data_IF_676389375547
#
_entry.id   IF_676389375547
#
_cell.length_a   1.000
_cell.length_b   1.000
_cell.length_c   1.000
_cell.angle_alpha   90.00
_cell.angle_beta   90.00
_cell.angle_gamma   90.00
#
_symmetry.space_group_name_H-M   'P 1'
#
loop_
_entity.id
_entity.type
_entity.pdbx_description
1 polymer ?
#
# COMPACT_ATOMS: atom_id res chain seq x y z
N UNK A 1 0.40 50.96 -21.95
CA UNK A 1 -0.54 50.56 -23.79
C UNK A 1 -0.87 49.15 -23.35
N UNK A 2 -2.23 48.89 -22.80
CA UNK A 2 -2.73 47.21 -22.69
C UNK A 2 -3.03 46.87 -23.82
N UNK A 3 -2.86 45.58 -23.75
CA UNK A 3 -3.92 44.31 -24.87
C UNK A 3 -4.12 43.20 -24.08
N UNK A 4 -5.49 42.58 -23.50
CA UNK A 4 -5.84 41.89 -23.09
C UNK A 4 -6.40 40.73 -24.27
N UNK A 5 -6.21 39.29 -24.60
CA UNK A 5 -6.82 39.30 -25.48
C UNK A 5 -7.23 37.37 -25.28
N UNK A 6 -8.12 37.05 -24.17
CA UNK A 6 -9.20 36.21 -24.83
C UNK A 6 -9.35 34.85 -24.77
N UNK A 7 -10.45 34.26 -24.02
CA UNK A 7 -10.70 33.07 -23.55
C UNK A 7 -11.76 32.81 -24.37
N UNK A 8 -11.29 31.45 -25.08
CA UNK A 8 -12.41 30.42 -25.95
C UNK A 8 -12.56 29.45 -25.89
N UNK A 9 -13.78 28.84 -24.94
CA UNK A 9 -14.17 27.83 -24.94
C UNK A 9 -14.70 26.85 -26.23
N UNK A 10 -14.27 26.00 -26.17
CA UNK A 10 -15.34 25.02 -27.38
C UNK A 10 -15.47 23.69 -26.55
N UNK A 11 -16.74 23.41 -26.28
CA UNK A 11 -17.59 22.60 -25.63
C UNK A 11 -18.09 21.82 -27.20
N UNK A 12 -17.99 20.39 -27.32
CA UNK A 12 -18.91 19.15 -28.10
C UNK A 12 -18.46 18.04 -28.05
N UNK A 13 -18.80 16.89 -28.09
CA UNK A 13 -20.05 16.27 -28.07
C UNK A 13 -19.87 14.98 -28.37
N UNK A 14 -20.44 14.15 -27.62
CA UNK A 14 -20.45 12.42 -27.97
C UNK A 14 -21.11 12.15 -29.29
N UNK A 15 -20.69 11.30 -30.06
CA UNK A 15 -21.44 10.04 -30.97
C UNK A 15 -20.86 8.70 -31.28
N UNK A 16 -21.50 7.84 -30.44
CA UNK A 16 -20.85 6.29 -31.15
C UNK A 16 -21.46 6.45 -32.46
N UNK A 17 -20.86 4.90 -33.32
CA UNK A 17 -21.38 4.46 -34.39
C UNK A 17 -20.84 3.17 -34.48
N UNK A 18 -21.27 1.94 -34.29
CA UNK A 18 -21.06 0.78 -34.58
C UNK A 18 -22.18 0.13 -35.83
N UNK A 19 -21.36 -0.36 -36.61
CA UNK A 19 -22.01 -0.92 -37.85
C UNK A 19 -20.72 -1.46 -38.62
N UNK A 20 -20.26 -3.04 -38.63
CA UNK A 20 -20.64 -4.05 -39.10
C UNK A 20 -20.53 -4.24 -40.56
N UNK A 21 -19.88 -4.68 -41.69
CA UNK A 21 -20.42 -5.82 -42.67
C UNK A 21 -19.43 -6.56 -43.14
N UNK A 22 -19.47 -7.50 -43.08
CA UNK A 22 -18.97 -8.85 -43.45
C UNK A 22 -18.56 -8.50 -45.08
N UNK A 23 -17.78 -9.43 -45.83
CA UNK A 23 -17.77 -10.00 -47.02
C UNK A 23 -16.79 -11.30 -47.09
N UNK A 24 -16.97 -12.49 -47.59
CA UNK A 24 -16.73 -13.56 -47.65
C UNK A 24 -16.21 -13.69 -49.33
N UNK A 25 -14.54 -14.30 -49.33
CA UNK A 25 -14.15 -14.57 -50.87
C UNK A 25 -13.31 -15.78 -50.25
N UNK A 26 -13.94 -17.11 -50.95
CA UNK A 26 -12.97 -18.28 -51.30
C UNK A 26 -12.68 -18.35 -52.73
N UNK A 27 -11.10 -18.76 -53.06
CA UNK A 27 -10.93 -19.36 -54.33
C UNK A 27 -9.02 -20.08 -53.67
N UNK A 28 -8.76 -20.97 -53.85
CA UNK A 28 -8.98 -21.77 -55.02
C UNK A 28 -7.60 -22.73 -55.20
N UNK A 29 -7.87 -24.74 -54.87
CA UNK A 29 -6.56 -24.97 -54.94
C UNK A 29 -5.37 -25.03 -55.71
N UNK A 30 -4.20 -25.44 -55.73
CA UNK A 30 -3.81 -26.10 -56.73
C UNK A 30 -2.18 -27.07 -56.06
N UNK A 31 -2.19 -28.34 -56.23
CA UNK A 31 -1.46 -29.53 -55.43
C UNK A 31 -0.11 -29.34 -56.15
N UNK A 32 0.50 -29.77 -55.24
CA UNK A 32 1.76 -30.50 -55.60
C UNK A 32 2.50 -31.53 -54.72
N UNK A 33 2.78 -32.90 -54.51
CA UNK A 33 3.08 -33.89 -53.55
C UNK A 33 4.69 -34.05 -52.88
N UNK A 34 5.38 -34.02 -52.11
CA UNK A 34 6.34 -33.98 -51.55
C UNK A 34 6.30 -35.33 -50.41
N UNK A 35 7.36 -36.14 -50.62
CA UNK A 35 7.42 -37.56 -49.73
C UNK A 35 7.48 -37.14 -47.92
N UNK A 36 6.96 -37.86 -47.31
CA UNK A 36 7.66 -39.12 -46.01
C UNK A 36 8.76 -38.61 -45.60
N UNK A 37 8.84 -38.33 -44.84
CA UNK A 37 9.21 -38.83 -43.42
C UNK A 37 8.56 -38.93 -41.89
N UNK A 38 8.25 -40.10 -41.39
CA UNK A 38 7.50 -40.00 -40.04
C UNK A 38 8.39 -40.12 -38.88
N UNK A 39 8.07 -39.06 -38.33
CA UNK A 39 8.88 -39.22 -36.87
C UNK A 39 7.75 -39.48 -35.89
N UNK A 40 7.59 -40.25 -35.72
CA UNK A 40 6.45 -41.17 -34.42
C UNK A 40 6.91 -40.37 -33.07
N UNK A 41 7.03 -39.36 -32.94
CA UNK A 41 6.67 -38.55 -31.39
C UNK A 41 5.66 -39.21 -30.42
N UNK A 42 6.01 -40.53 -29.99
CA UNK A 42 4.84 -41.17 -28.79
C UNK A 42 4.68 -39.64 -27.94
N UNK A 43 3.58 -39.11 -27.62
CA UNK A 43 3.43 -38.32 -26.12
C UNK A 43 2.98 -39.58 -25.21
N UNK A 44 3.81 -39.74 -24.25
CA UNK A 44 3.19 -39.94 -22.56
C UNK A 44 1.86 -39.14 -22.43
N UNK A 45 1.04 -39.40 -21.92
CA UNK A 45 0.05 -38.71 -21.44
C UNK A 45 -0.14 -39.20 -20.22
N UNK A 46 0.41 -39.34 -19.48
CA UNK A 46 -0.03 -39.70 -17.67
C UNK A 46 -0.43 -38.31 -16.64
N UNK A 47 -1.71 -37.84 -16.47
CA UNK A 47 -1.40 -37.30 -15.54
C UNK A 47 -1.77 -37.87 -13.97
N UNK A 48 -0.36 -38.04 -13.51
CA UNK A 48 -0.33 -38.21 -12.19
C UNK A 48 -0.70 -36.98 -11.19
N UNK A 49 -2.50 -36.97 -10.96
CA UNK A 49 -2.52 -36.03 -9.85
C UNK A 49 -2.28 -36.33 -8.42
N UNK A 50 -0.78 -36.10 -7.86
CA UNK A 50 -0.65 -36.36 -6.81
C UNK A 50 -1.41 -34.82 -6.16
N UNK A 51 -2.18 -35.33 -5.40
CA UNK A 51 -3.09 -34.58 -4.55
C UNK A 51 -2.00 -34.51 -3.30
N UNK A 52 -1.04 -34.10 -3.32
CA UNK A 52 -0.60 -33.87 -1.54
C UNK A 52 -2.08 -33.35 -0.96
N UNK A 53 -2.26 -34.18 -0.23
CA UNK A 53 -3.13 -33.84 0.88
C UNK A 53 -2.02 -32.96 2.01
N UNK A 54 -2.32 -31.82 1.87
CA UNK A 54 -1.48 -31.02 2.63
C UNK A 54 -2.35 -31.16 4.00
N UNK A 55 -1.63 -31.80 5.17
CA UNK A 55 -1.63 -31.96 6.52
C UNK A 55 -2.09 -30.32 6.96
N UNK A 56 -3.69 -30.60 7.24
CA UNK A 56 -4.17 -29.84 7.64
C UNK A 56 -3.40 -29.43 8.74
N UNK A 57 -2.82 -28.21 9.25
CA UNK A 57 -2.47 -27.54 10.27
C UNK A 57 -3.81 -27.27 10.80
N UNK A 58 -4.34 -27.95 11.77
CA UNK A 58 -5.14 -27.72 12.88
C UNK A 58 -4.80 -26.08 13.22
N UNK A 59 -5.62 -25.46 12.55
CA UNK A 59 -5.57 -24.35 13.45
C UNK A 59 -6.33 -24.33 14.41
N UNK A 60 -5.65 -23.85 15.73
CA UNK A 60 -5.55 -23.87 17.49
C UNK A 60 -6.55 -23.14 16.83
N UNK A 61 -7.58 -22.17 16.98
CA UNK A 61 -8.46 -21.27 17.50
C UNK A 61 -7.60 -20.50 18.52
N UNK A 62 -6.78 -19.06 17.89
CA UNK A 62 -6.26 -17.92 18.73
C UNK A 62 -7.66 -17.83 19.91
N UNK A 63 -7.27 -18.15 20.95
CA UNK A 63 -8.57 -18.20 21.95
C UNK A 63 -8.05 -16.37 22.36
N UNK A 64 -9.12 -15.59 22.12
CA UNK A 64 -8.90 -14.21 22.53
C UNK A 64 -9.03 -14.31 24.19
N UNK A 65 -7.60 -14.04 24.85
CA UNK A 65 -7.48 -14.09 26.27
C UNK A 65 -7.53 -12.36 26.33
N UNK A 66 -8.56 -12.11 27.66
CA UNK A 66 -8.32 -10.60 27.82
C UNK A 66 -7.40 -10.63 28.94
N UNK A 67 -6.44 -9.92 28.47
CA UNK A 67 -4.95 -10.32 29.91
C UNK A 67 -5.43 -8.97 30.83
N UNK A 68 -5.35 -9.57 31.70
CA UNK A 68 -5.49 -8.17 33.11
C UNK A 68 -4.45 -6.93 32.73
N UNK A 69 -3.53 -6.65 32.49
CA UNK A 69 -2.93 -5.73 31.81
C UNK A 69 -3.37 -4.48 31.10
N UNK A 70 -3.11 -3.34 32.02
CA UNK A 70 -3.69 -1.93 30.87
C UNK A 70 -2.62 -2.10 29.52
N UNK A 71 -4.55 -1.93 28.37
CA UNK A 71 -3.85 -1.69 27.05
C UNK A 71 -3.28 -0.26 27.07
N UNK A 72 -2.26 -0.20 26.15
CA UNK A 72 -1.43 1.26 25.72
C UNK A 72 -2.40 1.93 25.09
N UNK A 73 -2.40 3.38 25.08
CA UNK A 73 -3.44 4.33 24.21
C UNK A 73 -2.45 5.06 23.37
N UNK A 74 -3.03 5.26 22.53
CA UNK A 74 -2.56 6.36 20.96
C UNK A 74 -3.01 7.38 21.24
N UNK A 75 -2.88 8.47 20.99
CA UNK A 75 -3.13 9.58 20.83
C UNK A 75 -2.96 10.11 19.53
N UNK A 76 -2.69 9.61 19.11
CA UNK A 76 -2.57 9.57 17.14
C UNK A 76 -1.64 8.50 16.96
N UNK A 77 -1.99 8.00 15.48
CA UNK A 77 -1.11 6.96 14.86
C UNK A 77 -1.35 7.84 13.55
N UNK A 78 -0.60 7.64 13.00
CA UNK A 78 0.05 8.18 11.34
C UNK A 78 0.33 7.24 10.38
N UNK A 79 -0.23 6.76 9.23
CA UNK A 79 0.02 6.09 8.50
C UNK A 79 0.07 6.98 7.15
N UNK A 80 1.63 6.82 7.16
CA UNK A 80 2.20 7.47 5.51
C UNK A 80 2.30 6.45 4.81
N UNK A 81 1.72 6.52 3.59
CA UNK A 81 1.73 5.61 2.29
C UNK A 81 2.64 6.45 1.17
N UNK A 82 3.83 5.69 0.58
CA UNK A 82 4.56 5.89 -0.35
C UNK A 82 4.34 4.83 -1.48
N UNK A 83 4.33 5.65 -2.59
CA UNK A 83 4.18 4.74 -3.83
C UNK A 83 4.75 5.44 -5.26
N UNK A 84 4.64 4.89 -6.55
CA UNK A 84 4.94 5.81 -7.79
C UNK A 84 3.91 5.79 -8.66
N UNK A 85 3.11 5.21 -8.21
CA UNK A 85 1.58 4.99 -8.89
C UNK A 85 0.73 5.96 -7.62
N UNK A 86 0.12 7.15 -8.50
CA UNK A 86 -0.84 8.14 -7.86
C UNK A 86 -2.30 6.97 -8.00
N UNK A 87 -2.84 6.44 -9.13
CA UNK A 87 -4.00 5.97 -8.61
C UNK A 87 -3.99 5.16 -7.76
N UNK A 88 -2.79 4.35 -7.92
CA UNK A 88 -3.13 3.01 -6.88
C UNK A 88 -3.29 3.76 -5.41
N UNK A 89 -2.66 4.75 -4.89
CA UNK A 89 -2.47 5.36 -3.52
C UNK A 89 -3.85 5.60 -3.58
N UNK A 90 -4.44 6.58 -4.24
CA UNK A 90 -5.87 6.99 -4.36
C UNK A 90 -7.00 5.85 -3.82
N UNK A 91 -7.04 4.73 -4.55
CA UNK A 91 -7.69 3.33 -4.67
C UNK A 91 -7.43 3.26 -2.79
N UNK A 92 -6.17 3.40 -2.87
CA UNK A 92 -5.72 2.17 -1.12
C UNK A 92 -6.18 3.59 -0.16
N UNK A 93 -6.53 4.77 0.08
CA UNK A 93 -6.69 5.70 0.76
C UNK A 93 -8.31 5.66 1.28
N UNK A 94 -8.86 5.27 -0.06
CA UNK A 94 -10.40 5.48 -0.21
C UNK A 94 -10.30 3.71 0.88
N UNK A 95 -9.85 2.97 0.60
CA UNK A 95 -9.92 1.26 1.07
C UNK A 95 -9.62 1.37 2.56
N UNK A 96 -8.51 2.37 3.19
CA UNK A 96 -8.19 2.89 4.47
C UNK A 96 -9.15 3.40 5.23
N UNK A 97 -9.54 4.36 4.28
CA UNK A 97 -10.92 5.27 5.33
C UNK A 97 -11.82 4.99 5.18
N UNK A 98 -12.60 3.57 4.70
CA UNK A 98 -13.63 2.74 4.51
C UNK A 98 -13.26 2.37 5.76
N UNK A 99 -12.16 1.46 5.83
CA UNK A 99 -12.25 0.57 7.09
C UNK A 99 -12.02 0.86 8.47
N UNK A 100 -11.48 2.30 8.33
CA UNK A 100 -11.38 2.96 9.89
C UNK A 100 -13.05 3.37 10.03
N UNK A 101 -14.29 3.57 8.98
CA UNK A 101 -14.92 4.17 9.47
C UNK A 101 -15.94 3.32 9.93
N UNK A 102 -15.89 2.10 9.22
CA UNK A 102 -16.47 0.40 9.09
C UNK A 102 -16.10 0.08 10.75
N UNK A 103 -14.78 0.18 11.52
CA UNK A 103 -14.31 0.20 12.63
C UNK A 103 -14.72 1.21 13.54
N UNK A 104 -15.47 2.38 13.31
CA UNK A 104 -15.82 3.75 14.10
C UNK A 104 -14.54 4.29 14.74
N UNK A 105 -13.14 3.84 14.00
CA UNK A 105 -12.13 4.58 14.29
C UNK A 105 -12.16 5.95 14.25
N UNK A 106 -11.43 7.02 14.87
CA UNK A 106 -11.62 8.46 14.34
C UNK A 106 -10.64 9.23 13.89
N UNK A 107 -11.28 9.42 12.56
CA UNK A 107 -10.17 9.81 11.47
C UNK A 107 -9.73 11.28 11.75
N UNK A 108 -8.53 11.90 11.98
CA UNK A 108 -8.15 13.13 11.85
C UNK A 108 -8.37 14.07 10.53
N UNK A 109 -7.22 14.01 10.13
CA UNK A 109 -6.88 14.29 8.17
C UNK A 109 -6.46 13.23 7.88
N UNK A 110 -6.58 13.95 6.26
CA UNK A 110 -6.26 12.45 5.17
C UNK A 110 -5.90 13.60 4.24
N UNK A 111 -4.65 13.51 3.50
CA UNK A 111 -3.62 14.64 2.67
C UNK A 111 -2.67 13.98 2.27
N UNK A 112 -2.28 14.68 0.96
CA UNK A 112 -0.85 14.20 0.28
C UNK A 112 -0.24 15.36 0.47
N UNK A 113 0.75 14.55 1.10
CA UNK A 113 2.18 15.51 1.14
C UNK A 113 2.82 15.98 -0.42
N UNK A 114 3.80 16.64 -0.20
CA UNK A 114 4.50 17.09 -1.79
C UNK A 114 5.19 16.22 -2.15
N UNK A 115 4.69 15.54 -3.19
CA UNK A 115 5.61 14.35 -4.22
C UNK A 115 6.88 14.92 -4.19
N UNK A 116 8.31 13.47 -4.07
CA UNK A 116 9.22 13.80 -3.88
C UNK A 116 9.56 13.70 -5.66
N UNK A 117 10.44 14.64 -6.23
CA UNK A 117 11.09 14.23 -7.80
C UNK A 117 12.53 14.00 -7.41
N UNK A 118 13.16 12.85 -7.62
CA UNK A 118 14.41 13.05 -8.02
C UNK A 118 14.83 12.15 -9.23
N UNK A 119 16.26 13.22 -9.69
CA UNK A 119 16.28 12.91 -11.25
C UNK A 119 18.00 12.76 -10.84
N UNK A 120 18.29 11.84 -11.82
CA UNK A 120 19.69 11.52 -12.16
C UNK A 120 19.74 11.29 -13.65
N UNK A 121 21.76 11.18 -14.19
CA UNK A 121 21.55 11.63 -15.17
C UNK A 121 23.14 10.97 -15.39
N UNK A 122 22.49 9.75 -16.72
CA UNK A 122 23.84 8.67 -17.00
C UNK A 122 24.28 9.00 -18.28
N UNK A 123 25.45 8.58 -18.22
CA UNK A 123 25.97 8.62 -20.23
C UNK A 123 24.76 7.97 -21.08
N UNK A 124 24.87 7.91 -22.20
CA UNK A 124 24.05 7.34 -23.33
C UNK A 124 24.75 6.22 -23.82
N UNK A 125 26.09 6.47 -23.60
CA UNK A 125 27.13 5.92 -24.85
C UNK A 125 28.44 5.14 -23.42
N UNK A 126 28.26 3.71 -24.31
CA UNK A 126 29.45 2.92 -22.84
C UNK A 126 30.79 4.01 -22.55
N UNK A 127 31.17 4.14 -24.13
CA UNK A 127 32.69 5.24 -24.43
C UNK A 127 32.68 6.33 -24.68
N UNK A 128 33.75 7.32 -24.33
CA UNK A 128 33.55 8.64 -24.99
C UNK A 128 32.60 9.80 -25.23
N UNK A 129 31.53 9.64 -25.15
CA UNK A 129 30.61 10.42 -25.77
C UNK A 129 30.15 11.09 -24.44
N UNK A 130 30.17 12.11 -24.07
CA UNK A 130 30.04 13.04 -22.72
C UNK A 130 28.95 13.68 -22.90
N UNK A 131 28.64 14.59 -23.87
CA UNK A 131 27.67 15.16 -24.38
C UNK A 131 26.35 14.49 -24.61
N UNK A 132 26.39 13.63 -24.59
CA UNK A 132 25.25 12.40 -25.27
C UNK A 132 24.42 12.16 -23.91
N UNK A 133 23.86 12.38 -22.83
CA UNK A 133 22.86 11.51 -21.84
C UNK A 133 21.95 11.79 -21.63
N UNK A 134 21.04 10.57 -20.80
CA UNK A 134 20.01 10.34 -20.51
C UNK A 134 19.43 10.47 -19.36
N UNK A 135 18.80 11.34 -18.71
CA UNK A 135 17.86 11.74 -17.96
C UNK A 135 16.56 10.51 -16.90
N UNK A 136 17.33 10.15 -16.29
CA UNK A 136 16.23 9.64 -15.55
C UNK A 136 15.61 9.90 -14.10
N UNK A 137 14.02 9.73 -14.12
CA UNK A 137 13.13 10.68 -12.85
C UNK A 137 13.06 9.38 -12.06
N UNK A 138 12.24 9.49 -10.71
CA UNK A 138 12.02 8.66 -10.06
C UNK A 138 10.82 9.76 -9.08
N UNK A 139 9.63 9.12 -9.41
CA UNK A 139 8.21 9.97 -8.70
C UNK A 139 7.67 9.27 -7.52
N UNK A 140 7.60 9.94 -6.05
CA UNK A 140 7.39 9.43 -5.27
C UNK A 140 6.08 10.42 -4.52
N UNK A 141 5.04 9.60 -4.64
CA UNK A 141 3.55 10.00 -4.02
C UNK A 141 3.44 9.67 -2.96
N UNK A 142 2.42 10.76 -1.79
CA UNK A 142 2.90 10.20 -0.57
C UNK A 142 1.24 10.55 -0.49
N UNK A 143 0.88 9.70 0.56
CA UNK A 143 -0.85 9.73 1.38
C UNK A 143 -0.70 9.72 2.60
N UNK A 144 -1.08 10.96 3.41
CA UNK A 144 -1.06 10.66 4.97
C UNK A 144 -2.36 10.33 5.56
N UNK A 145 -2.27 9.61 6.63
CA UNK A 145 -3.53 9.15 6.60
C UNK A 145 -3.48 9.43 8.53
N UNK A 146 -4.23 9.87 9.07
CA UNK A 146 -3.71 10.83 10.61
C UNK A 146 -5.01 9.83 11.60
N UNK A 147 -5.14 9.04 12.35
CA UNK A 147 -5.93 8.58 13.26
C UNK A 147 -6.25 8.80 14.53
N UNK A 148 -6.78 8.81 15.47
CA UNK A 148 -7.06 9.78 16.65
C UNK A 148 -7.58 8.79 17.45
N UNK A 149 -7.07 8.89 19.12
CA UNK A 149 -7.64 7.97 19.61
C UNK A 149 -7.77 6.51 19.60
N UNK A 150 -6.60 5.91 19.53
CA UNK A 150 -6.91 4.60 19.34
C UNK A 150 -6.22 3.98 20.69
N UNK A 151 -6.35 2.36 20.93
CA UNK A 151 -6.33 1.26 21.83
C UNK A 151 -4.64 0.49 21.19
N UNK A 152 -4.52 0.10 21.75
CA UNK A 152 -3.11 -0.95 21.71
C UNK A 152 -3.59 -2.38 20.69
N UNK A 153 -4.73 -2.47 21.13
CA UNK A 153 -5.09 -3.89 20.70
C UNK A 153 -6.28 -3.48 19.25
N UNK A 154 -6.54 -2.58 19.47
CA UNK A 154 -7.58 -1.88 17.81
C UNK A 154 -6.51 -1.34 17.02
N UNK A 155 -5.36 -0.85 17.02
CA UNK A 155 -4.54 -0.37 16.74
C UNK A 155 -3.90 -1.66 16.10
N UNK A 156 -3.77 -2.31 16.64
CA UNK A 156 -3.01 -3.44 16.33
C UNK A 156 -3.45 -4.43 14.91
N UNK A 157 -5.10 -4.72 15.19
CA UNK A 157 -6.18 -5.52 14.59
C UNK A 157 -5.68 -4.69 12.79
N UNK A 158 -6.12 -3.41 13.41
CA UNK A 158 -6.19 -2.28 12.47
C UNK A 158 -5.33 -2.39 11.06
N UNK A 159 -4.15 -1.90 11.75
CA UNK A 159 -2.65 -2.09 10.96
C UNK A 159 -2.41 -4.02 10.40
N UNK A 160 -2.84 -4.27 11.35
CA UNK A 160 -2.80 -6.22 10.15
C UNK A 160 -3.65 -6.44 9.11
N UNK A 161 -5.01 -5.76 9.64
CA UNK A 161 -5.32 -6.17 8.41
C UNK A 161 -5.12 -4.81 6.98
N UNK A 162 -4.54 -3.59 7.51
CA UNK A 162 -3.88 -2.95 6.21
C UNK A 162 -2.77 -3.32 5.83
N UNK A 163 -1.73 -3.92 6.43
CA UNK A 163 -0.65 -4.26 6.21
C UNK A 163 -0.67 -5.55 5.46
N UNK A 164 -1.59 -6.41 5.31
CA UNK A 164 -2.15 -7.22 4.78
C UNK A 164 -2.69 -7.42 3.18
N UNK A 165 -3.26 -6.03 3.13
CA UNK A 165 -4.17 -5.10 1.87
C UNK A 165 -2.86 -4.56 1.12
N UNK A 166 -1.52 -4.50 1.55
CA UNK A 166 -1.10 -3.37 0.92
C UNK A 166 -0.56 -3.98 -0.34
N UNK A 167 -0.71 -2.69 -1.25
CA UNK A 167 -0.52 -3.25 -2.51
C UNK A 167 1.15 -2.82 -3.13
N UNK A 168 1.30 -4.14 -4.03
CA UNK A 168 2.98 -4.25 -4.68
C UNK A 168 3.01 -2.89 -5.27
N UNK A 169 4.52 -2.65 -5.25
CA UNK A 169 5.19 -0.86 -5.58
C UNK A 169 4.47 -0.11 -3.96
N UNK A 170 3.99 -0.68 -3.34
CA UNK A 170 3.85 0.46 -2.09
C UNK A 170 4.29 0.69 -0.68
N UNK A 171 5.19 1.24 -0.21
CA UNK A 171 5.70 1.24 1.25
C UNK A 171 4.99 1.96 1.96
N UNK A 172 4.96 1.70 3.32
CA UNK A 172 4.00 2.21 4.28
C UNK A 172 5.10 2.57 5.32
N UNK A 173 4.46 3.59 6.16
CA UNK A 173 5.79 4.13 7.54
C UNK A 173 4.60 4.58 8.78
N UNK A 174 4.37 3.92 9.58
CA UNK A 174 3.64 3.82 10.78
C UNK A 174 4.17 4.92 12.04
N UNK A 175 3.72 5.97 12.18
CA UNK A 175 4.35 6.72 13.57
C UNK A 175 2.98 7.12 14.50
N UNK A 176 3.77 6.23 15.54
CA UNK A 176 2.61 5.47 16.97
C UNK A 176 3.28 6.84 17.86
N UNK A 177 1.83 7.60 18.64
CA UNK A 177 2.29 8.62 19.24
C UNK A 177 1.54 7.83 20.98
N UNK A 178 2.41 7.35 21.71
CA UNK A 178 2.20 6.96 22.50
C UNK A 178 1.39 7.58 23.93
N UNK A 179 0.31 7.64 24.81
CA UNK A 179 -0.18 8.34 25.58
C UNK A 179 0.58 7.52 27.39
N UNK A 180 1.61 8.24 27.96
CA UNK A 180 1.94 7.64 28.87
C UNK A 180 1.47 8.30 30.23
N UNK A 181 1.79 7.98 31.25
CA UNK A 181 1.44 8.71 32.51
C UNK A 181 2.78 9.24 32.75
N UNK A 182 2.79 10.26 34.18
CA UNK A 182 4.11 11.19 34.64
C UNK A 182 4.68 10.04 35.78
N UNK A 183 5.80 9.94 34.98
CA UNK A 183 6.85 8.20 36.14
C UNK A 183 6.53 9.05 37.65
N UNK A 184 6.43 8.44 37.98
CA UNK A 184 6.49 8.20 39.78
C UNK A 184 7.17 9.11 40.70
N UNK A 185 8.52 9.08 39.91
CA UNK A 185 9.75 9.77 40.48
C UNK A 185 9.44 11.46 40.39
N UNK A 186 8.74 11.42 39.26
CA UNK A 186 8.19 12.84 39.23
C UNK A 186 7.18 13.39 39.72
N UNK A 187 6.16 12.90 40.27
CA UNK A 187 5.40 13.27 41.42
C UNK A 187 6.05 13.66 42.20
N UNK A 188 6.63 13.26 43.34
CA UNK A 188 7.17 13.67 44.35
C UNK A 188 8.81 14.25 44.39
N UNK A 189 8.87 15.07 44.95
CA UNK A 189 10.44 15.83 44.52
C UNK A 189 11.46 14.88 45.69
N UNK A 190 12.80 14.03 45.46
CA UNK A 190 12.98 13.45 46.48
C UNK A 190 13.28 14.36 47.50
N UNK A 191 13.36 15.80 47.57
CA UNK A 191 14.02 16.93 49.17
C UNK A 191 12.61 17.07 50.01
N UNK A 192 11.30 16.12 49.61
CA UNK A 192 9.96 15.99 50.46
C UNK A 192 10.53 14.89 51.80
N UNK A 193 11.08 14.08 51.60
CA UNK A 193 11.92 12.86 53.13
C UNK A 193 11.72 13.63 54.55
N UNK A 194 10.18 13.68 55.00
CA UNK A 194 10.08 13.80 56.32
C UNK A 194 11.02 13.13 56.99
N UNK A 195 11.67 13.57 58.02
CA UNK A 195 12.85 12.53 59.18
C UNK A 195 11.58 11.45 59.99
N UNK A 196 11.91 10.32 59.78
CA UNK A 196 10.96 9.52 60.44
C UNK A 196 11.45 9.75 61.46
N UNK A 197 10.20 10.14 62.67
CA UNK A 197 10.69 10.18 64.06
C UNK A 197 10.55 9.02 64.75
N UNK A 198 11.47 8.40 64.74
CA UNK A 198 11.59 6.85 65.61
C UNK A 198 11.21 7.42 67.05
N UNK A 199 9.52 6.96 67.37
CA UNK A 199 9.16 6.85 68.47
C UNK A 199 9.36 5.88 69.06
N UNK A 200 10.48 5.86 70.35
CA UNK A 200 10.79 4.73 71.00
C UNK A 200 9.50 4.45 71.93
N UNK A 201 9.09 2.97 71.43
CA UNK A 201 8.10 2.35 72.28
C UNK A 201 8.44 2.03 73.55
N UNK A 202 7.66 2.54 74.37
CA UNK A 202 7.96 2.64 75.91
C UNK A 202 7.54 1.01 76.57
#
# INVERSE_FOLDING_TARGET
>A
MAASLVFRRELCSLARISTRLSQLSSRGLSSRPGKSSLTRCHFPQTPSSSFHTATWLSSVPSKITVTEEPDTLFQKVVVLVKGHDRAVLDSYEFFVTTAANELGITIGKVFEPPKDIERFTLLKSVHIYKKHRVQYEMRTHFRCIELLHLTGCTAQVYLEYIQRNLPEGVAMEVTKTVMEKIPDHILEPMWKEHPTDDKPSQ
#
